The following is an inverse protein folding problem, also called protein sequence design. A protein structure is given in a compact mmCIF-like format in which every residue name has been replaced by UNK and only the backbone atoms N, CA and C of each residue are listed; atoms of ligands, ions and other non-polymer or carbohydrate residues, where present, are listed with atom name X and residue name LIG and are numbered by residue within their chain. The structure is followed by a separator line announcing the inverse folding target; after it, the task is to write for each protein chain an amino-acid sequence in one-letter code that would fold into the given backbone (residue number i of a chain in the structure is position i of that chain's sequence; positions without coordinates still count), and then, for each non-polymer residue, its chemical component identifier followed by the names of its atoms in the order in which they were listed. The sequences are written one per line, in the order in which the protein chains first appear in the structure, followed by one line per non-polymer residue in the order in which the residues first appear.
data_IF_786419454084
#
_entry.id   IF_786419454084
#
_cell.length_a   1.000
_cell.length_b   1.000
_cell.length_c   1.000
_cell.angle_alpha   90.00
_cell.angle_beta   90.00
_cell.angle_gamma   90.00
#
_symmetry.space_group_name_H-M   'P 1'
#
loop_
_entity.id
_entity.type
_entity.pdbx_description
1 polymer ?
#
# COMPACT_ATOMS: atom_id res chain seq x y z
N UNK A 1 28.22 -8.76 -13.44
CA UNK A 1 27.44 -7.54 -13.47
C UNK A 1 28.11 -6.58 -11.96
N UNK A 2 28.41 -5.76 -12.32
CA UNK A 2 28.47 -4.75 -11.13
C UNK A 2 27.21 -4.22 -10.35
N UNK A 3 27.16 -4.94 -8.86
CA UNK A 3 26.60 -4.33 -7.93
C UNK A 3 26.39 -2.82 -8.13
N UNK A 4 25.42 -2.46 -8.14
CA UNK A 4 24.72 -0.93 -8.18
C UNK A 4 25.24 -0.55 -6.86
N UNK A 5 26.89 0.41 -6.94
CA UNK A 5 27.27 1.38 -5.88
C UNK A 5 26.17 2.86 -5.47
N UNK A 6 25.83 2.20 -4.04
CA UNK A 6 25.09 3.13 -3.22
C UNK A 6 24.15 2.05 -2.20
N UNK A 7 23.52 2.78 -1.32
CA UNK A 7 22.49 2.55 -0.48
C UNK A 7 20.90 1.89 -1.47
N UNK A 8 20.25 1.25 -0.62
CA UNK A 8 19.00 0.55 -1.05
C UNK A 8 18.23 1.56 -0.27
N UNK A 9 16.63 1.48 -1.09
CA UNK A 9 15.06 2.12 -0.46
C UNK A 9 14.67 1.50 -0.84
N UNK A 10 14.02 0.44 -0.61
CA UNK A 10 12.70 -0.22 -0.92
C UNK A 10 11.49 0.38 -0.68
N UNK A 11 10.21 0.61 -1.85
CA UNK A 11 9.07 1.59 -1.49
C UNK A 11 8.01 0.85 -2.00
N UNK A 12 6.58 1.29 -1.56
CA UNK A 12 5.53 0.95 -1.30
C UNK A 12 4.91 1.07 -2.98
N UNK A 13 5.56 1.19 -4.17
CA UNK A 13 5.36 1.84 -5.37
C UNK A 13 5.58 1.25 -6.06
N UNK A 14 4.90 1.25 -7.52
CA UNK A 14 5.75 0.90 -8.60
C UNK A 14 6.89 1.81 -9.23
N UNK A 15 7.45 1.16 -9.79
CA UNK A 15 8.94 1.59 -10.33
C UNK A 15 8.12 3.36 -11.02
N UNK A 16 6.98 3.11 -11.47
CA UNK A 16 6.68 3.94 -12.28
C UNK A 16 5.75 5.43 -11.15
N UNK A 17 5.50 5.26 -10.67
CA UNK A 17 5.31 5.93 -9.41
C UNK A 17 6.37 6.23 -8.60
N UNK A 18 7.33 5.64 -8.52
CA UNK A 18 8.46 6.32 -7.47
C UNK A 18 9.15 6.93 -8.46
N UNK A 19 9.39 7.06 -9.63
CA UNK A 19 9.54 7.75 -10.72
C UNK A 19 9.26 9.81 -10.43
N UNK A 20 7.40 8.91 -10.60
CA UNK A 20 6.78 10.55 -10.79
C UNK A 20 7.47 11.39 -9.29
N UNK A 21 7.44 10.74 -8.06
CA UNK A 21 7.43 11.30 -6.76
C UNK A 21 8.63 12.47 -7.00
N UNK A 22 10.11 10.85 -7.04
CA UNK A 22 10.85 11.81 -7.26
C UNK A 22 11.73 12.60 -8.66
N UNK A 23 10.65 12.87 -9.33
CA UNK A 23 11.17 14.29 -10.50
C UNK A 23 11.34 15.18 -9.91
N UNK A 24 11.22 15.68 -8.97
CA UNK A 24 12.02 17.20 -7.98
C UNK A 24 12.47 16.64 -7.08
N UNK A 25 13.38 15.74 -6.56
CA UNK A 25 14.15 15.68 -5.80
C UNK A 25 15.02 15.75 -5.29
N UNK A 26 15.71 15.83 -6.72
CA UNK A 26 17.39 16.17 -7.43
C UNK A 26 18.50 15.36 -6.55
N UNK A 27 18.65 14.89 -5.65
CA UNK A 27 19.95 14.71 -4.78
C UNK A 27 19.90 13.12 -5.04
N UNK A 28 20.98 12.49 -4.93
CA UNK A 28 21.50 11.35 -4.87
C UNK A 28 20.89 10.19 -5.13
N UNK A 29 19.68 10.19 -5.92
CA UNK A 29 19.24 9.15 -6.61
C UNK A 29 19.94 8.90 -7.76
N UNK A 30 20.11 7.50 -7.86
CA UNK A 30 21.28 7.10 -9.02
C UNK A 30 20.33 6.06 -9.78
N UNK A 31 19.22 5.13 -9.38
CA UNK A 31 18.80 4.08 -10.62
C UNK A 31 17.22 3.84 -9.63
N UNK A 32 15.94 3.69 -10.36
CA UNK A 32 14.86 3.09 -9.76
C UNK A 32 14.75 1.93 -10.86
N UNK A 33 14.27 0.71 -9.92
CA UNK A 33 13.89 -0.52 -10.54
C UNK A 33 12.73 -1.07 -10.01
N UNK A 34 12.45 -2.15 -10.39
CA UNK A 34 11.14 -2.70 -10.09
C UNK A 34 11.77 -3.54 -9.04
N UNK A 35 10.93 -3.78 -7.51
CA UNK A 35 11.15 -4.91 -6.76
C UNK A 35 10.29 -5.82 -6.53
N UNK A 36 8.87 -5.46 -7.15
CA UNK A 36 7.39 -6.07 -7.14
C UNK A 36 6.56 -6.03 -7.48
N UNK A 37 5.08 -6.27 -7.30
CA UNK A 37 3.79 -5.65 -7.45
C UNK A 37 3.83 -4.46 -6.57
N UNK A 38 3.82 -3.39 -7.50
CA UNK A 38 3.48 -2.13 -6.73
C UNK A 38 4.44 -1.93 -6.03
N UNK A 39 5.86 -2.47 -6.33
CA UNK A 39 7.19 -2.10 -5.61
C UNK A 39 8.26 -1.46 -6.22
N UNK A 40 9.40 -0.97 -5.41
CA UNK A 40 10.18 -0.67 -6.11
C UNK A 40 11.59 -0.39 -5.31
N UNK A 41 12.76 -0.29 -6.08
CA UNK A 41 14.32 0.10 -5.07
C UNK A 41 14.65 1.17 -5.45
N UNK A 42 15.06 2.22 -4.56
CA UNK A 42 15.44 3.28 -5.28
C UNK A 42 17.13 3.09 -4.49
N UNK A 43 17.68 3.11 -6.15
CA UNK A 43 19.38 3.17 -5.43
C UNK A 43 20.28 4.36 -5.36
N UNK A 44 20.75 4.93 -4.01
CA UNK A 44 20.66 5.90 -3.84
C UNK A 44 22.16 6.71 -3.10
N UNK A 45 22.43 7.90 -3.07
CA UNK A 45 23.84 8.10 -2.25
C UNK A 45 23.53 9.04 -1.03
N UNK A 46 22.21 9.66 -1.09
CA UNK A 46 21.37 10.52 -0.19
C UNK A 46 22.10 10.13 1.07
N UNK A 47 22.52 11.32 2.00
CA UNK A 47 22.61 10.80 2.99
C UNK A 47 22.38 11.80 3.97
N UNK A 48 22.04 12.19 5.44
CA UNK A 48 21.57 12.74 6.20
C UNK A 48 20.45 13.38 6.21
N UNK A 49 20.17 14.92 5.84
CA UNK A 49 19.14 15.63 5.58
C UNK A 49 18.50 15.02 4.36
N UNK A 50 19.05 15.00 3.30
CA UNK A 50 18.81 14.65 2.17
C UNK A 50 18.07 12.93 1.95
N UNK A 51 18.92 11.96 2.94
CA UNK A 51 18.15 10.55 3.30
C UNK A 51 16.90 10.92 3.34
N UNK A 52 16.44 11.79 4.85
CA UNK A 52 15.28 11.79 6.00
C UNK A 52 14.41 12.68 4.83
N UNK A 53 14.55 13.23 3.77
CA UNK A 53 13.59 14.12 2.67
C UNK A 53 13.37 13.18 1.60
N UNK A 54 14.42 12.06 1.32
CA UNK A 54 13.88 11.15 0.11
C UNK A 54 12.95 9.67 1.21
N UNK A 55 13.22 9.59 2.67
CA UNK A 55 12.42 8.26 3.38
C UNK A 55 10.56 9.37 2.98
N UNK A 56 11.01 10.98 3.36
CA UNK A 56 9.77 11.61 3.99
C UNK A 56 8.39 11.72 2.66
N UNK A 57 8.76 11.41 1.55
CA UNK A 57 8.09 11.34 -0.12
C UNK A 57 7.71 9.93 -0.07
N UNK A 58 7.81 9.14 1.15
CA UNK A 58 7.22 7.87 0.93
C UNK A 58 6.36 7.27 2.22
N UNK A 59 6.36 8.42 3.21
CA UNK A 59 5.73 8.23 4.34
C UNK A 59 4.82 7.35 4.31
N UNK A 60 4.06 8.14 3.50
CA UNK A 60 2.16 7.97 3.41
C UNK A 60 2.05 6.17 2.96
N UNK A 61 3.55 5.72 2.17
CA UNK A 61 3.37 4.52 1.36
C UNK A 61 3.82 3.45 2.14
N UNK A 62 5.16 3.45 3.18
CA UNK A 62 6.20 3.23 3.68
C UNK A 62 7.56 2.52 2.68
N UNK A 63 8.25 2.70 3.04
CA UNK A 63 9.53 2.66 2.69
C UNK A 63 10.51 1.60 4.01
N UNK A 64 11.46 1.25 3.65
CA UNK A 64 12.56 0.50 4.23
C UNK A 64 13.90 0.45 3.45
N UNK A 65 15.10 0.17 4.21
CA UNK A 65 16.36 0.55 3.80
C UNK A 65 16.57 -1.45 3.23
N UNK A 66 15.96 -2.21 3.99
CA UNK A 66 15.82 -3.99 3.14
C UNK A 66 14.24 -3.98 3.12
N UNK A 67 14.44 -5.35 1.79
CA UNK A 67 13.67 -5.79 1.18
C UNK A 67 12.68 -6.55 2.12
N UNK A 68 12.85 -7.31 3.45
CA UNK A 68 12.27 -8.15 3.96
C UNK A 68 11.58 -7.75 5.19
N UNK A 69 12.02 -6.13 5.30
CA UNK A 69 11.04 -5.30 6.44
C UNK A 69 10.01 -4.45 5.38
N UNK A 70 9.85 -4.89 4.26
CA UNK A 70 8.68 -3.87 3.37
C UNK A 70 7.34 -4.60 3.14
N UNK A 71 6.25 -4.62 4.54
CA UNK A 71 5.04 -5.33 4.09
C UNK A 71 4.30 -4.82 2.51
N UNK A 72 3.99 -6.19 2.34
CA UNK A 72 2.78 -6.46 1.20
C UNK A 72 1.85 -4.35 1.25
N UNK A 73 2.02 -3.77 0.35
CA UNK A 73 0.72 -2.99 0.22
C UNK A 73 -0.35 -3.48 0.31
N UNK A 74 -1.31 -2.16 0.70
CA UNK A 74 -2.77 -2.38 0.01
C UNK A 74 -3.04 -2.73 -1.12
N UNK A 75 -2.32 -2.40 -2.10
CA UNK A 75 -2.39 -2.21 -3.27
C UNK A 75 -2.56 -3.31 -3.88
N UNK A 76 -2.13 -4.06 -3.70
CA UNK A 76 -1.94 -5.39 -4.17
C UNK A 76 -2.49 -6.65 -3.56
N UNK A 77 -3.80 -6.35 -2.41
CA UNK A 77 -4.95 -6.99 -1.72
C UNK A 77 -5.90 -7.13 -3.30
N UNK A 78 -6.07 -8.58 -3.57
CA UNK A 78 -7.24 -8.75 -4.46
C UNK A 78 -8.59 -8.37 -4.39
N UNK A 79 -9.08 -7.84 -5.29
CA UNK A 79 -10.40 -7.24 -5.60
C UNK A 79 -10.37 -5.72 -5.27
N UNK A 80 -9.10 -5.22 -5.23
CA UNK A 80 -9.01 -3.80 -4.55
C UNK A 80 -8.39 -2.84 -5.59
N UNK A 81 -9.18 -1.51 -5.67
CA UNK A 81 -8.77 -0.90 -7.15
C UNK A 81 -8.14 -0.02 -6.70
N UNK A 82 -7.35 1.26 -7.23
CA UNK A 82 -6.31 1.86 -7.31
C UNK A 82 -6.99 3.23 -6.46
N UNK A 83 -8.63 3.82 -6.27
CA UNK A 83 -8.85 4.62 -5.63
C UNK A 83 -9.23 4.17 -4.06
N UNK A 84 -10.24 2.75 -4.39
CA UNK A 84 -10.20 2.18 -3.01
C UNK A 84 -8.72 2.12 -2.28
N UNK A 85 -7.61 1.42 -2.57
CA UNK A 85 -6.67 1.41 -1.75
C UNK A 85 -5.80 2.85 -1.33
N UNK A 86 -6.02 3.80 -2.37
CA UNK A 86 -5.99 5.35 -1.96
C UNK A 86 -6.72 5.76 -0.65
N UNK A 87 -7.83 5.08 -0.59
CA UNK A 87 -8.48 5.20 0.47
C UNK A 87 -8.22 4.86 2.25
N UNK A 88 -7.77 3.52 1.50
CA UNK A 88 -7.24 3.23 2.76
C UNK A 88 -5.93 3.68 3.71
N UNK A 89 -5.56 3.77 2.50
CA UNK A 89 -3.84 4.80 3.02
C UNK A 89 -4.31 5.75 3.54
N UNK A 90 -4.89 6.99 2.98
CA UNK A 90 -5.45 8.11 3.59
C UNK A 90 -5.95 7.73 5.06
N UNK A 91 -7.00 6.89 5.29
CA UNK A 91 -7.17 6.42 6.87
C UNK A 91 -6.22 5.19 7.75
N UNK A 92 -5.03 5.22 7.04
CA UNK A 92 -3.86 4.84 7.91
C UNK A 92 -3.67 3.51 7.71
N UNK A 93 -4.71 2.87 6.75
CA UNK A 93 -4.26 1.04 6.15
C UNK A 93 -3.49 1.15 4.92
N UNK A 94 -2.57 0.13 5.41
CA UNK A 94 -1.20 0.95 4.49
C UNK A 94 -1.04 -0.46 3.88
N UNK A 95 -0.94 -1.46 4.52
CA UNK A 95 -0.64 -2.73 3.83
C UNK A 95 -1.85 -3.68 4.20
N UNK A 96 -1.51 -4.92 3.84
CA UNK A 96 -2.49 -6.54 3.65
C UNK A 96 -1.98 -6.13 5.18
N UNK A 97 -0.79 -6.40 5.86
CA UNK A 97 -0.88 -6.82 7.13
C UNK A 97 -1.84 -5.51 8.03
N UNK A 98 -1.68 -4.55 8.02
CA UNK A 98 -2.70 -3.13 8.74
C UNK A 98 -4.20 -3.74 8.68
N UNK A 99 -4.78 -4.27 7.59
CA UNK A 99 -6.13 -4.96 7.03
C UNK A 99 -6.43 -5.99 7.72
N UNK A 100 -5.58 -7.12 7.60
CA UNK A 100 -5.86 -8.29 8.61
C UNK A 100 -5.75 -7.92 10.06
N UNK A 101 -4.72 -6.69 10.40
CA UNK A 101 -4.62 -6.90 12.02
C UNK A 101 -6.11 -6.44 12.62
N UNK A 102 -6.81 -5.13 11.46
CA UNK A 102 -7.81 -4.26 11.86
C UNK A 102 -9.26 -4.97 11.36
N UNK A 103 -8.87 -5.86 10.69
CA UNK A 103 -10.16 -6.49 9.80
C UNK A 103 -10.79 -5.39 8.95
N UNK A 104 -11.81 -6.29 8.34
CA UNK A 104 -12.36 -5.55 6.65
C UNK A 104 -13.52 -5.26 7.36
N UNK A 105 -14.44 -4.55 8.70
CA UNK A 105 -16.03 -4.43 9.28
C UNK A 105 -14.93 -2.78 9.49
N UNK A 106 -13.52 -2.70 10.32
CA UNK A 106 -13.12 -1.15 10.85
C UNK A 106 -12.58 -1.08 9.73
N UNK A 107 -11.95 -1.06 8.90
CA UNK A 107 -11.50 -0.95 7.80
C UNK A 107 -12.39 0.09 6.81
N UNK A 108 -13.47 -0.72 6.42
CA UNK A 108 -14.62 -0.08 6.05
C UNK A 108 -15.18 0.78 6.59
N UNK A 109 -15.60 0.79 7.77
CA UNK A 109 -16.28 2.24 9.01
C UNK A 109 -15.08 3.32 8.35
N UNK A 110 -13.58 2.89 8.87
CA UNK A 110 -12.66 3.91 9.07
C UNK A 110 -12.75 4.57 7.39
N UNK A 111 -12.91 4.00 6.70
CA UNK A 111 -13.02 4.88 4.98
C UNK A 111 -14.50 5.64 5.14
N UNK A 112 -15.07 5.02 5.42
CA UNK A 112 -16.98 5.66 5.43
C UNK A 112 -16.92 6.61 6.01
N UNK A 113 -16.59 6.91 7.05
CA UNK A 113 -16.40 8.07 8.24
C UNK A 113 -15.59 9.32 7.13
N UNK A 114 -14.26 9.24 6.20
CA UNK A 114 -13.62 10.44 5.39
C UNK A 114 -14.60 10.65 4.17
N UNK A 115 -15.03 9.19 2.93
CA UNK A 115 -15.17 9.03 2.08
C UNK A 115 -16.86 8.36 2.42
N UNK A 116 -17.93 9.05 2.02
CA UNK A 116 -19.14 8.83 2.52
C UNK A 116 -19.64 7.89 1.11
N UNK A 117 -19.12 8.08 -0.15
CA UNK A 117 -19.27 7.86 -1.41
C UNK A 117 -18.69 6.12 -1.11
N UNK A 118 -18.09 5.82 -0.61
CA UNK A 118 -17.77 4.04 -0.50
C UNK A 118 -18.89 3.53 -0.07
N UNK A 119 -18.75 2.08 -0.73
CA UNK A 119 -20.26 1.39 -1.31
C UNK A 119 -19.80 -0.04 -0.18
N UNK A 120 -20.70 -0.94 0.06
CA UNK A 120 -20.50 -2.20 0.31
C UNK A 120 -19.74 -3.03 -0.23
N UNK A 121 -19.56 -2.52 -1.94
CA UNK A 121 -18.62 -3.16 -2.74
C UNK A 121 -17.03 -3.07 -2.30
N UNK A 122 -16.57 -2.22 -1.29
CA UNK A 122 -15.44 -2.04 -0.18
C UNK A 122 -15.04 -3.07 1.17
N UNK A 123 -16.55 -2.71 1.57
CA UNK A 123 -16.35 -4.11 2.28
C UNK A 123 -16.33 -5.50 1.93
N UNK A 124 -16.94 -6.10 0.99
CA UNK A 124 -17.09 -7.07 0.29
C UNK A 124 -15.79 -7.43 -0.43
N UNK A 125 -15.19 -6.53 -1.23
CA UNK A 125 -13.89 -6.40 -1.80
C UNK A 125 -12.44 -6.75 -0.47
N UNK A 126 -12.46 -6.23 0.94
CA UNK A 126 -11.64 -6.43 1.81
C UNK A 126 -12.44 -7.83 2.41
N UNK A 127 -13.36 -8.04 2.31
CA UNK A 127 -12.93 -9.57 2.98
C UNK A 127 -12.54 -10.74 1.88
N UNK A 128 -12.83 -10.52 1.19
CA UNK A 128 -12.56 -11.70 0.13
C UNK A 128 -11.42 -11.49 -0.17
N UNK A 129 -10.33 -10.13 -0.31
CA UNK A 129 -9.46 -10.48 -0.49
C UNK A 129 -8.80 -10.64 0.34
N UNK A 130 -8.70 -10.61 1.52
CA UNK A 130 -7.91 -11.57 2.79
C UNK A 130 -8.39 -12.99 2.58
N UNK A 131 -9.49 -13.05 2.03
CA UNK A 131 -9.43 -14.48 2.15
C UNK A 131 -8.91 -15.38 0.58
N UNK A 132 -8.26 -14.15 -0.10
CA UNK A 132 -8.05 -14.74 -2.00
C UNK A 132 -8.77 -15.10 -2.68
N UNK A 133 -10.26 -14.53 -2.69
CA UNK A 133 -11.19 -14.99 -3.11
C UNK A 133 -11.87 -13.56 -3.94
N UNK A 134 -12.42 -13.92 -5.07
CA UNK A 134 -13.13 -13.40 -5.88
C UNK A 134 -14.35 -12.83 -5.06
N UNK A 135 -14.44 -11.40 -5.01
CA UNK A 135 -15.53 -10.93 -4.02
C UNK A 135 -17.03 -11.00 -4.12
N UNK A 136 -17.18 -11.49 -5.61
CA UNK A 136 -18.58 -12.50 -6.26
C UNK A 136 -18.75 -13.32 -5.24
N UNK A 137 -17.91 -14.47 -5.06
CA UNK A 137 -17.89 -15.79 -4.65
C UNK A 137 -18.15 -15.56 -3.20
N UNK A 138 -18.44 -14.26 -2.69
CA UNK A 138 -18.76 -14.58 -1.21
C UNK A 138 -20.46 -15.02 -1.16
N UNK A 139 -20.46 -15.58 -0.39
CA UNK A 139 -22.25 -16.15 -0.01
C UNK A 139 -22.76 -15.32 0.69
N UNK A 140 -24.02 -15.35 0.40
CA UNK A 140 -24.98 -14.48 1.18
C UNK A 140 -24.92 -14.59 2.82
N UNK A 141 -24.72 -15.29 3.15
CA UNK A 141 -24.26 -15.92 4.69
C UNK A 141 -22.87 -15.35 5.38
N UNK A 142 -21.77 -15.27 4.54
CA UNK A 142 -20.51 -14.38 4.77
C UNK A 142 -20.96 -12.76 4.99
N UNK A 143 -21.84 -12.52 3.91
CA UNK A 143 -22.17 -11.17 3.68
C UNK A 143 -23.22 -10.25 5.04
N UNK A 144 -23.70 -11.67 4.96
CA UNK A 144 -24.81 -10.70 6.12
C UNK A 144 -23.81 -10.91 7.32
N UNK A 145 -23.13 -12.08 8.06
CA UNK A 145 -21.77 -11.86 9.17
C UNK A 145 -21.31 -10.64 8.83
N UNK A 146 -20.22 -10.20 8.26
CA UNK A 146 -20.41 -8.72 8.18
C UNK A 146 -20.90 -7.45 8.11
N UNK A 147 -22.33 -7.58 8.01
CA UNK A 147 -23.26 -6.83 8.11
C UNK A 147 -23.62 -6.68 9.83
N UNK A 148 -23.94 -7.94 9.95
CA UNK A 148 -24.04 -7.91 11.45
C UNK A 148 -23.09 -7.16 12.63
N UNK A 149 -21.41 -7.52 12.22
CA UNK A 149 -20.54 -6.87 12.84
C UNK A 149 -20.30 -5.28 12.41
N UNK A 150 -20.95 -4.84 12.06
CA UNK A 150 -21.17 -3.32 11.99
C UNK A 150 -22.58 -2.94 12.35
N UNK A 151 -23.01 -3.53 13.10
CA UNK A 151 -24.25 -3.19 14.20
C UNK A 151 -24.06 -3.16 15.55
#
# INVERSE_FOLDING_TARGET
MADPKGDFLFVNLSASQTRKRLKRFGHGVRKIQSAGKNQALVIHTATGEHLSELERLFADVGCSSGDVDLPEPIENLRNLGSVSAGWLRASGIRTVADLQDFGPVFAYEQVKRSHQNASLNLLWALAAGLQGKDWRDLTDAEKNKLLEEMR
#
